data_IF_613198851808
#
_entry.id   IF_613198851808
#
_cell.length_a   1.000
_cell.length_b   1.000
_cell.length_c   1.000
_cell.angle_alpha   90.00
_cell.angle_beta   90.00
_cell.angle_gamma   90.00
#
_symmetry.space_group_name_H-M   'P 1'
#
loop_
_entity.id
_entity.type
_entity.pdbx_description
1 polymer ?
#
# COMPACT_ATOMS: atom_id res chain seq x y z
N UNK A 1 2.70 -3.42 22.28
CA UNK A 1 2.79 -2.96 20.80
C UNK A 1 3.73 -1.73 20.81
N UNK A 2 5.26 -1.40 20.35
CA UNK A 2 6.17 -0.26 20.24
C UNK A 2 5.76 0.08 19.49
N UNK A 3 5.69 1.50 19.83
CA UNK A 3 5.06 2.67 17.82
C UNK A 3 7.02 2.91 17.65
N UNK A 4 7.34 2.77 16.42
CA UNK A 4 8.25 3.20 16.12
C UNK A 4 8.65 3.95 15.89
N UNK A 5 8.30 5.20 17.12
CA UNK A 5 8.67 6.63 16.97
C UNK A 5 9.05 7.36 15.87
N UNK A 6 8.13 7.27 14.89
CA UNK A 6 8.31 8.09 13.33
C UNK A 6 7.25 8.83 13.71
N UNK A 7 7.95 10.42 14.10
CA UNK A 7 7.44 11.86 13.48
C UNK A 7 6.44 11.91 12.74
N UNK A 8 5.17 12.34 13.07
CA UNK A 8 4.10 12.52 12.04
C UNK A 8 3.88 13.86 11.95
N UNK A 9 4.63 14.34 10.30
CA UNK A 9 4.02 15.56 10.08
C UNK A 9 3.08 16.26 9.44
N UNK A 10 1.97 15.62 9.76
CA UNK A 10 0.33 16.07 9.23
C UNK A 10 0.30 16.55 8.26
N UNK A 11 1.31 15.77 6.83
CA UNK A 11 0.91 15.65 5.96
C UNK A 11 1.44 13.92 5.58
N UNK A 12 -0.23 13.48 5.40
CA UNK A 12 -0.38 11.85 5.48
C UNK A 12 0.76 11.00 4.03
N UNK A 13 0.73 12.18 3.27
CA UNK A 13 1.36 11.84 1.99
C UNK A 13 3.11 11.87 1.99
N UNK A 14 3.15 12.27 2.86
CA UNK A 14 4.71 12.54 3.10
C UNK A 14 5.10 11.18 4.48
N UNK A 15 4.05 11.02 5.50
CA UNK A 15 4.27 10.05 6.49
C UNK A 15 4.10 9.06 6.47
N UNK A 16 3.39 8.77 5.60
CA UNK A 16 3.68 7.21 4.11
C UNK A 16 4.71 6.70 3.91
N UNK A 17 5.13 7.96 3.40
CA UNK A 17 6.63 7.81 2.27
C UNK A 17 7.71 7.73 3.32
N UNK A 18 7.83 8.73 4.52
CA UNK A 18 8.75 8.51 5.58
C UNK A 18 8.52 7.13 6.22
N UNK A 19 7.05 6.44 6.32
CA UNK A 19 7.33 5.30 7.12
C UNK A 19 7.73 4.34 6.63
N UNK A 20 7.40 4.24 4.66
CA UNK A 20 8.21 3.42 3.66
C UNK A 20 9.40 3.40 4.16
N UNK A 21 10.18 4.56 3.69
CA UNK A 21 11.84 4.40 3.98
C UNK A 21 11.99 3.59 5.12
N UNK A 22 11.73 4.07 6.49
CA UNK A 22 12.26 3.63 7.74
C UNK A 22 11.70 2.35 8.22
N UNK A 23 10.89 1.59 7.31
CA UNK A 23 10.69 0.47 7.44
C UNK A 23 11.63 -0.39 5.92
N UNK A 24 12.79 0.11 5.48
CA UNK A 24 13.22 -0.39 4.56
C UNK A 24 12.77 -0.44 2.74
N UNK A 25 11.92 0.55 2.64
CA UNK A 25 11.72 0.98 1.17
C UNK A 25 10.88 -0.12 0.94
N UNK A 26 9.72 -0.65 2.02
CA UNK A 26 8.73 -1.46 1.75
C UNK A 26 7.46 -0.31 1.27
N UNK A 27 6.73 -1.35 0.38
CA UNK A 27 5.26 -0.67 0.12
C UNK A 27 4.38 -0.66 0.67
N UNK A 28 3.62 0.62 1.05
CA UNK A 28 2.96 0.87 2.38
C UNK A 28 1.88 1.22 1.44
N UNK A 29 0.48 0.65 1.62
CA UNK A 29 -0.78 1.33 1.31
C UNK A 29 -1.89 1.73 2.46
N UNK A 30 -1.75 3.50 2.62
CA UNK A 30 -2.74 4.04 3.58
C UNK A 30 -4.23 3.96 2.85
N UNK A 31 -5.11 3.37 3.67
CA UNK A 31 -6.30 2.94 2.88
C UNK A 31 -6.68 4.42 3.35
N UNK A 32 -7.51 4.96 2.86
CA UNK A 32 -8.78 6.22 3.56
C UNK A 32 -9.62 6.43 2.46
N UNK A 33 -10.08 7.52 1.79
CA UNK A 33 -11.08 7.87 1.26
C UNK A 33 -10.67 8.03 0.08
N UNK A 34 -9.05 8.55 0.12
CA UNK A 34 -8.26 8.30 -1.21
C UNK A 34 -7.23 7.42 -0.49
N UNK A 35 -6.87 6.51 -1.23
CA UNK A 35 -5.36 5.72 -0.60
C UNK A 35 -4.00 6.51 -1.23
N UNK A 36 -3.31 6.37 -0.35
CA UNK A 36 -2.10 6.26 -0.30
C UNK A 36 -0.81 5.66 -0.51
N UNK A 37 -0.22 5.75 -1.34
CA UNK A 37 0.19 4.23 -1.52
C UNK A 37 2.30 4.44 -2.22
N UNK A 38 2.84 4.03 -1.56
CA UNK A 38 4.27 4.70 -1.28
C UNK A 38 5.64 3.46 -1.26
N UNK A 39 6.02 3.52 -1.72
CA UNK A 39 7.60 2.33 -1.44
C UNK A 39 8.70 3.26 -1.26
N UNK A 40 8.37 4.41 -0.68
CA UNK A 40 9.73 5.34 -0.34
C UNK A 40 10.44 6.31 -1.12
N UNK A 41 10.53 5.94 -2.15
CA UNK A 41 10.81 6.33 -3.49
C UNK A 41 10.08 7.09 -4.05
N UNK A 42 8.99 6.51 -4.64
CA UNK A 42 7.67 6.86 -5.23
C UNK A 42 6.33 6.79 -4.03
N UNK A 43 5.68 7.96 -4.39
CA UNK A 43 4.60 8.19 -3.89
C UNK A 43 3.28 8.47 -4.76
N UNK A 44 1.88 7.60 -4.66
CA UNK A 44 1.00 8.06 -5.27
C UNK A 44 -0.22 7.85 -4.65
N UNK A 45 -1.26 8.70 -5.11
CA UNK A 45 -2.53 9.01 -4.90
C UNK A 45 -3.26 8.04 -5.50
N UNK A 46 -4.23 7.25 -5.00
CA UNK A 46 -5.75 6.80 -5.49
C UNK A 46 -6.97 7.68 -5.23
N UNK A 47 -7.72 8.42 -5.87
CA UNK A 47 -8.65 8.94 -5.87
C UNK A 47 -9.63 8.47 -6.67
N UNK A 48 -9.76 7.13 -6.73
CA UNK A 48 -10.86 6.23 -7.75
C UNK A 48 -12.11 6.47 -6.91
N UNK A 49 -13.53 6.42 -7.16
CA UNK A 49 -14.68 6.09 -6.54
C UNK A 49 -14.90 4.44 -6.20
N UNK A 50 -14.64 4.71 -5.27
CA UNK A 50 -15.26 3.46 -4.64
C UNK A 50 -16.77 3.52 -4.40
N UNK A 51 -16.93 2.23 -4.17
CA UNK A 51 -18.68 2.10 -3.72
C UNK A 51 -19.13 2.38 -2.11
N UNK A 52 -20.32 3.16 -2.28
CA UNK A 52 -20.97 3.77 -1.10
C UNK A 52 -21.11 3.09 0.28
N UNK A 53 -21.07 1.84 0.12
CA UNK A 53 -21.31 0.77 1.60
C UNK A 53 -20.38 0.42 1.57
N UNK A 54 -19.80 0.52 3.34
CA UNK A 54 -18.58 0.15 3.59
C UNK A 54 -19.12 -1.32 4.74
N UNK A 55 -18.28 -2.22 3.90
CA UNK A 55 -18.41 -3.77 4.23
C UNK A 55 -17.37 -4.50 4.95
N UNK A 56 -18.09 -5.40 5.77
CA UNK A 56 -16.63 -6.46 6.53
C UNK A 56 -16.12 -6.46 5.27
N UNK A 57 -14.85 -6.86 4.99
CA UNK A 57 -14.19 -7.83 4.44
C UNK A 57 -13.62 -7.10 3.02
N UNK A 58 -14.25 -5.30 2.93
CA UNK A 58 -13.40 -4.99 2.11
C UNK A 58 -11.35 -5.23 1.86
N UNK A 59 -11.27 -4.77 3.16
CA UNK A 59 -9.77 -4.92 3.38
C UNK A 59 -9.15 -6.11 2.71
N UNK A 60 -9.80 -7.13 3.22
CA UNK A 60 -9.74 -8.90 2.59
C UNK A 60 -9.30 -8.92 1.10
N UNK A 61 -10.24 -8.34 0.61
CA UNK A 61 -10.25 -8.35 -0.97
C UNK A 61 -9.06 -7.54 -1.76
N UNK A 62 -8.82 -6.60 -0.82
CA UNK A 62 -7.87 -5.80 -1.48
C UNK A 62 -6.71 -6.26 -1.08
N UNK A 63 -6.06 -6.80 -0.14
CA UNK A 63 -4.90 -7.74 0.32
C UNK A 63 -5.01 -8.62 -1.19
N UNK A 64 -5.89 -9.46 -0.89
CA UNK A 64 -5.97 -10.78 -1.79
C UNK A 64 -5.39 -10.16 -3.25
N UNK A 65 -6.27 -9.24 -3.78
CA UNK A 65 -5.77 -8.96 -5.00
C UNK A 65 -4.53 -8.13 -5.35
N UNK A 66 -3.56 -7.63 -4.44
CA UNK A 66 -2.49 -7.07 -4.86
C UNK A 66 -1.44 -8.41 -3.77
N UNK A 67 -1.68 -9.36 -3.79
CA UNK A 67 -1.00 -10.60 -3.17
C UNK A 67 -0.89 -11.47 -4.56
N UNK A 68 -2.44 -11.14 -5.53
CA UNK A 68 -2.20 -12.10 -6.55
C UNK A 68 -1.89 -11.09 -7.58
N UNK A 69 -1.59 -10.33 -8.07
CA UNK A 69 -0.55 -9.39 -9.13
C UNK A 69 0.46 -9.26 -8.43
N UNK A 70 0.64 -9.12 -7.63
CA UNK A 70 2.21 -10.03 -7.15
C UNK A 70 2.90 -10.61 -7.46
N UNK A 71 2.19 -11.60 -7.46
CA UNK A 71 2.42 -13.41 -7.45
C UNK A 71 2.96 -13.32 -9.07
N UNK A 72 1.60 -12.58 -9.90
CA UNK A 72 1.90 -12.97 -11.18
C UNK A 72 3.03 -12.14 -11.81
N UNK A 73 3.70 -11.02 -11.60
CA UNK A 73 5.12 -10.22 -11.49
C UNK A 73 6.30 -11.03 -11.30
N UNK A 74 5.58 -12.15 -10.11
CA UNK A 74 7.43 -12.75 -9.36
C UNK A 74 7.47 -13.90 -10.50
N UNK A 75 6.06 -14.89 -10.68
CA UNK A 75 6.49 -15.72 -11.64
C UNK A 75 6.19 -15.32 -13.24
N UNK A 76 6.14 -14.25 -13.51
CA UNK A 76 6.83 -13.57 -14.47
C UNK A 76 7.92 -13.37 -14.99
N UNK A 77 8.77 -12.37 -13.67
CA UNK A 77 10.03 -12.36 -13.42
C UNK A 77 10.91 -13.80 -13.34
N UNK A 78 10.19 -14.55 -13.30
CA UNK A 78 11.15 -16.22 -12.51
C UNK A 78 10.94 -17.32 -13.54
N UNK A 79 10.19 -16.19 -15.21
CA UNK A 79 10.03 -17.17 -16.00
C UNK A 79 9.16 -18.91 -15.90
N UNK A 80 8.50 -18.78 -14.88
CA UNK A 80 7.46 -19.62 -14.74
C UNK A 80 5.99 -19.80 -15.62
N UNK A 81 5.70 -18.74 -16.98
CA UNK A 81 4.84 -18.99 -17.74
C UNK A 81 4.85 -19.91 -18.42
N UNK A 82 5.85 -20.10 -19.02
CA UNK A 82 6.54 -21.41 -19.83
C UNK A 82 6.57 -22.60 -19.61
#
# INVERSE_FOLDING_TARGET
MKSLNIPTSGDSFKDVENLANKLGNVTVVLKGQSDIISNGKLTILCSDQGGLKRCGGQGDILCGAIATFFGFGVCYLQNRWE
#
